data_IF_669612503974
#
_entry.id   IF_669612503974
#
_cell.length_a   1.000
_cell.length_b   1.000
_cell.length_c   1.000
_cell.angle_alpha   90.00
_cell.angle_beta   90.00
_cell.angle_gamma   90.00
#
_symmetry.space_group_name_H-M   'P 1'
#
loop_
_entity.id
_entity.type
_entity.pdbx_description
1 polymer ?
#
# COMPACT_ATOMS: atom_id res chain seq x y z
N UNK A 1 2.03 -5.98 1.15
CA UNK A 1 3.10 -5.05 0.77
C UNK A 1 2.36 -3.76 1.05
N UNK A 2 2.70 -2.46 1.52
CA UNK A 2 1.83 -1.05 1.02
C UNK A 2 2.82 -0.29 0.45
N UNK A 3 2.45 0.41 -0.73
CA UNK A 3 3.45 1.43 -1.29
C UNK A 3 2.76 2.45 -1.24
N UNK A 4 3.37 3.66 -0.85
CA UNK A 4 3.62 4.98 -0.49
C UNK A 4 4.34 5.48 -1.81
N UNK A 5 3.89 6.71 -2.72
CA UNK A 5 4.35 7.92 -3.28
C UNK A 5 5.29 8.96 -2.71
N UNK A 6 6.46 8.69 -2.39
CA UNK A 6 6.93 10.66 -1.96
C UNK A 6 7.32 11.20 -3.03
N UNK A 7 7.12 12.53 -3.36
CA UNK A 7 7.67 13.54 -4.16
C UNK A 7 9.02 14.47 -4.02
N UNK A 8 9.78 14.64 -4.90
CA UNK A 8 11.03 15.09 -4.33
C UNK A 8 10.94 16.50 -4.30
N UNK A 9 11.41 17.37 -3.68
CA UNK A 9 11.13 18.65 -3.19
C UNK A 9 11.90 19.93 -4.60
N UNK A 10 11.63 20.09 -5.05
CA UNK A 10 11.90 21.23 -5.88
C UNK A 10 13.58 21.92 -5.50
N UNK A 11 14.41 21.28 -6.23
CA UNK A 11 15.95 22.10 -6.02
C UNK A 11 15.55 22.60 -7.41
N UNK A 12 15.75 23.99 -7.88
CA UNK A 12 15.34 25.23 -8.80
C UNK A 12 17.08 24.51 -9.57
N UNK A 13 16.83 23.98 -10.97
CA UNK A 13 17.88 23.96 -11.55
C UNK A 13 18.15 23.21 -12.36
N UNK A 14 17.97 23.41 -13.83
CA UNK A 14 18.96 22.82 -14.81
C UNK A 14 18.06 22.04 -15.69
N UNK A 15 17.31 22.46 -17.17
CA UNK A 15 16.46 22.11 -18.15
C UNK A 15 17.48 20.81 -19.16
N UNK A 16 16.95 20.01 -18.85
CA UNK A 16 18.08 18.74 -19.88
C UNK A 16 16.69 18.59 -21.13
N UNK A 17 17.55 19.47 -22.54
CA UNK A 17 17.38 18.82 -23.20
C UNK A 17 17.43 17.69 -23.92
N UNK A 18 16.29 16.99 -24.46
CA UNK A 18 16.00 15.77 -24.88
C UNK A 18 16.84 15.37 -26.43
N UNK A 19 17.48 14.73 -26.56
CA UNK A 19 18.20 14.19 -28.20
C UNK A 19 17.52 12.59 -28.10
N UNK A 20 16.74 12.67 -28.81
CA UNK A 20 16.21 11.17 -29.47
C UNK A 20 17.24 10.61 -29.83
N UNK A 21 17.76 8.88 -29.81
CA UNK A 21 18.03 8.34 -31.09
C UNK A 21 18.42 7.22 -29.92
N UNK A 22 17.60 5.90 -30.80
CA UNK A 22 17.58 5.16 -31.77
C UNK A 22 17.22 3.72 -31.43
N UNK A 23 16.52 2.85 -32.38
CA UNK A 23 16.29 1.30 -32.63
C UNK A 23 16.84 0.61 -31.64
N UNK A 24 15.95 -0.30 -31.20
CA UNK A 24 15.48 -1.76 -31.01
C UNK A 24 16.75 -2.83 -31.21
N UNK A 25 17.01 -3.44 -30.13
CA UNK A 25 16.91 -5.11 -30.35
C UNK A 25 16.46 -5.74 -29.09
N UNK A 26 15.35 -6.20 -29.00
CA UNK A 26 14.50 -7.19 -28.37
C UNK A 26 15.43 -8.42 -27.94
N UNK A 27 16.28 -8.64 -27.28
CA UNK A 27 16.57 -10.11 -26.47
C UNK A 27 15.75 -9.99 -25.41
N UNK A 28 15.04 -11.16 -25.22
CA UNK A 28 14.37 -11.94 -24.02
C UNK A 28 15.31 -11.95 -22.88
N UNK A 29 15.34 -11.36 -21.97
CA UNK A 29 15.80 -11.96 -20.66
C UNK A 29 16.23 -13.05 -20.07
N UNK A 30 17.54 -13.53 -20.01
CA UNK A 30 17.82 -14.39 -19.85
C UNK A 30 17.28 -14.92 -18.60
N UNK A 31 16.77 -16.32 -18.13
CA UNK A 31 16.18 -16.57 -16.82
C UNK A 31 17.40 -16.79 -15.58
N UNK A 32 17.36 -15.81 -14.81
CA UNK A 32 18.42 -15.82 -13.76
C UNK A 32 18.00 -16.44 -12.93
N UNK A 33 19.14 -17.57 -12.39
CA UNK A 33 18.71 -18.63 -11.19
C UNK A 33 18.48 -17.95 -10.20
N UNK A 34 17.08 -18.10 -9.51
CA UNK A 34 16.97 -16.93 -8.09
C UNK A 34 17.92 -17.89 -6.93
N UNK A 35 18.21 -18.47 -7.11
CA UNK A 35 19.72 -19.68 -5.89
C UNK A 35 20.97 -18.63 -6.27
N UNK A 36 21.12 -17.79 -7.35
CA UNK A 36 22.47 -17.28 -6.91
C UNK A 36 22.49 -16.08 -7.13
N UNK A 37 21.39 -15.18 -6.88
CA UNK A 37 21.18 -13.98 -6.38
C UNK A 37 21.89 -13.39 -4.68
N UNK A 38 22.53 -12.03 -4.69
CA UNK A 38 22.74 -12.00 -3.31
C UNK A 38 21.40 -11.61 -2.51
N UNK A 39 21.44 -11.89 -1.27
CA UNK A 39 20.29 -11.53 -0.22
C UNK A 39 19.99 -10.14 -0.26
N UNK A 40 18.30 -9.77 -0.44
CA UNK A 40 17.96 -8.16 -0.96
C UNK A 40 18.18 -7.72 -2.42
N UNK A 41 18.44 -8.79 -3.20
CA UNK A 41 19.10 -7.46 -4.62
C UNK A 41 17.62 -7.47 -5.02
N UNK A 42 17.70 -6.58 -5.67
CA UNK A 42 16.21 -6.39 -6.52
C UNK A 42 16.82 -6.36 -7.96
N UNK A 43 15.51 -6.97 -8.62
CA UNK A 43 15.30 -6.96 -10.43
C UNK A 43 14.08 -5.78 -10.69
N UNK A 44 14.81 -5.36 -11.83
CA UNK A 44 13.45 -4.62 -11.99
C UNK A 44 13.77 -3.88 -13.53
N UNK A 45 12.82 -4.02 -14.56
CA UNK A 45 12.73 -3.06 -15.43
C UNK A 45 13.45 -1.90 -15.90
N UNK A 46 14.17 -1.75 -17.05
CA UNK A 46 14.79 -1.25 -17.25
C UNK A 46 14.36 0.77 -17.39
N UNK A 47 12.83 0.44 -17.84
CA UNK A 47 12.00 1.77 -17.56
C UNK A 47 12.23 2.54 -15.53
N UNK A 48 12.03 1.35 -14.71
CA UNK A 48 10.96 1.42 -13.77
C UNK A 48 11.74 2.80 -13.28
N UNK A 49 13.16 2.77 -12.91
CA UNK A 49 14.29 4.32 -12.48
C UNK A 49 13.99 5.20 -13.09
N UNK A 50 13.33 5.15 -14.64
CA UNK A 50 13.73 6.40 -15.66
C UNK A 50 12.41 6.73 -15.08
N UNK A 51 11.17 5.74 -15.25
CA UNK A 51 9.61 6.56 -14.98
C UNK A 51 9.50 7.06 -12.79
N UNK A 52 10.21 6.78 -12.55
CA UNK A 52 10.36 7.48 -11.15
C UNK A 52 11.37 8.25 -10.96
N UNK A 53 12.30 8.91 -12.26
CA UNK A 53 13.25 9.71 -12.66
C UNK A 53 12.46 10.94 -12.88
N UNK A 54 11.62 10.95 -14.15
CA UNK A 54 10.46 11.63 -14.37
C UNK A 54 9.80 12.18 -13.60
N UNK A 55 8.99 11.25 -12.78
CA UNK A 55 8.01 11.42 -11.45
C UNK A 55 8.78 12.74 -10.23
N UNK A 56 9.86 12.52 -10.68
CA UNK A 56 10.74 13.19 -9.54
C UNK A 56 10.20 12.67 -8.11
N UNK A 57 10.45 11.03 -8.09
CA UNK A 57 9.42 10.69 -6.89
C UNK A 57 10.65 9.23 -6.55
N UNK A 58 10.31 9.27 -5.02
CA UNK A 58 10.51 7.59 -4.53
C UNK A 58 9.31 7.51 -3.97
N UNK A 59 9.55 6.15 -3.77
CA UNK A 59 8.62 4.61 -3.26
C UNK A 59 8.83 4.30 -2.12
N UNK A 60 8.19 4.16 -1.37
CA UNK A 60 8.46 3.74 -0.15
C UNK A 60 7.43 2.36 0.21
N UNK A 61 7.93 1.14 0.08
CA UNK A 61 7.05 -0.33 0.28
C UNK A 61 7.32 -0.98 1.95
N UNK A 62 6.14 -1.28 2.41
CA UNK A 62 6.66 -2.16 3.48
C UNK A 62 5.88 -3.62 2.82
N UNK A 63 6.85 -4.79 3.65
CA UNK A 63 7.28 -6.26 3.71
C UNK A 63 6.84 -6.73 4.96
N UNK A 64 5.51 -7.02 5.18
CA UNK A 64 4.94 -7.90 6.43
C UNK A 64 6.03 -8.74 6.91
N UNK A 65 5.91 -9.91 6.11
CA UNK A 65 6.67 -11.13 6.40
C UNK A 65 8.18 -10.98 5.97
N UNK A 66 8.40 -9.64 5.63
CA UNK A 66 10.61 -9.64 5.25
C UNK A 66 10.60 -8.82 6.17
N UNK A 67 9.69 -8.35 7.08
CA UNK A 67 10.23 -7.05 8.26
C UNK A 67 11.39 -6.20 7.46
N UNK A 68 10.54 -5.31 6.53
CA UNK A 68 11.20 -4.35 5.75
C UNK A 68 10.29 -3.38 5.48
N UNK A 69 10.63 -1.74 5.98
CA UNK A 69 10.55 -1.15 4.79
C UNK A 69 11.90 -0.64 3.88
N UNK A 70 11.15 -0.02 2.49
CA UNK A 70 12.15 -0.14 1.16
C UNK A 70 12.03 0.56 0.82
N UNK A 71 12.75 1.87 0.47
CA UNK A 71 13.07 2.92 -0.65
C UNK A 71 13.68 2.08 -1.77
N UNK A 72 12.78 3.27 -2.54
CA UNK A 72 13.06 2.86 -4.18
C UNK A 72 13.37 4.24 -4.84
N UNK A 73 14.45 4.31 -5.14
CA UNK A 73 14.72 6.27 -5.69
C UNK A 73 15.53 5.76 -6.84
N UNK A 74 15.20 6.58 -7.75
CA UNK A 74 16.30 6.88 -8.71
C UNK A 74 17.55 7.61 -8.40
N UNK A 75 18.62 6.77 -9.10
CA UNK A 75 19.70 7.68 -9.01
C UNK A 75 21.07 7.34 -10.06
N UNK A 76 21.21 8.27 -10.82
CA UNK A 76 22.46 8.30 -11.65
C UNK A 76 21.97 7.17 -12.32
N UNK A 77 20.12 6.71 -13.18
CA UNK A 77 19.96 5.86 -14.22
C UNK A 77 19.38 4.90 -13.64
N UNK A 78 20.04 4.55 -12.24
CA UNK A 78 19.80 3.23 -12.17
C UNK A 78 18.42 3.09 -10.87
N UNK A 79 18.16 2.20 -10.47
CA UNK A 79 17.43 2.16 -9.24
C UNK A 79 18.24 1.49 -8.04
N UNK A 80 18.25 2.46 -7.08
CA UNK A 80 18.79 2.75 -5.40
C UNK A 80 17.85 1.77 -4.58
N UNK A 81 18.17 0.82 -3.90
CA UNK A 81 17.68 0.05 -2.75
C UNK A 81 17.60 0.50 -1.21
N UNK A 82 16.95 0.78 -0.21
CA UNK A 82 17.32 1.24 1.09
C UNK A 82 16.78 0.53 1.64
N UNK A 83 16.95 -0.39 2.76
CA UNK A 83 16.27 -1.10 3.71
C UNK A 83 16.48 -0.74 5.20
N UNK A 84 15.11 -0.70 5.76
CA UNK A 84 14.81 -0.85 7.42
C UNK A 84 14.29 -1.90 7.68
N UNK A 85 14.74 -2.65 9.26
CA UNK A 85 13.98 -3.78 9.80
C UNK A 85 12.99 -3.10 10.83
N UNK A 86 11.47 -3.94 10.51
CA UNK A 86 10.34 -3.31 11.27
C UNK A 86 10.17 -4.52 12.03
N UNK A 87 9.22 -4.71 12.81
CA UNK A 87 8.75 -5.60 13.53
C UNK A 87 7.00 -5.72 12.99
N UNK A 88 7.18 -6.61 11.58
CA UNK A 88 5.95 -6.83 10.40
C UNK A 88 4.95 -5.83 10.11
N UNK A 89 6.14 -4.95 10.07
CA UNK A 89 5.48 -3.77 8.74
C UNK A 89 4.44 -3.89 7.72
N UNK A 90 3.74 -2.84 8.43
CA UNK A 90 2.20 -2.85 7.21
C UNK A 90 1.66 -1.85 6.76
N UNK A 91 1.01 -1.49 7.75
CA UNK A 91 0.49 -0.39 7.44
C UNK A 91 1.67 1.25 7.10
N UNK A 92 1.19 1.72 5.89
CA UNK A 92 2.47 3.17 5.65
C UNK A 92 1.10 4.52 5.19
N UNK A 93 1.52 5.17 6.20
CA UNK A 93 0.79 6.87 5.74
C UNK A 93 2.35 7.56 5.73
N UNK A 94 2.16 8.29 4.70
CA UNK A 94 2.86 9.73 4.37
C UNK A 94 2.59 10.99 4.00
N UNK A 95 3.51 11.49 4.19
CA UNK A 95 3.32 13.42 3.32
C UNK A 95 4.65 13.69 3.62
N UNK A 96 4.85 15.01 3.02
CA UNK A 96 6.22 15.95 2.88
C UNK A 96 6.73 15.65 4.48
N UNK A 97 6.25 15.91 5.28
CA UNK A 97 6.33 16.25 6.51
C UNK A 97 6.85 15.18 7.51
N UNK A 98 5.93 13.96 7.15
CA UNK A 98 6.09 13.08 8.20
C UNK A 98 6.04 11.64 7.74
N UNK A 99 6.29 10.68 7.89
CA UNK A 99 6.37 9.19 7.69
C UNK A 99 5.48 8.49 8.61
N UNK A 100 4.58 7.27 9.05
CA UNK A 100 4.31 7.33 9.73
C UNK A 100 4.49 5.06 9.37
N UNK A 101 4.78 4.62 10.40
CA UNK A 101 4.73 2.98 9.79
C UNK A 101 4.59 2.06 11.11
N UNK A 102 3.14 1.53 10.69
CA UNK A 102 2.71 0.93 11.83
C UNK A 102 3.14 -0.99 11.23
N UNK A 103 3.55 -1.15 12.84
CA UNK A 103 3.68 -2.51 13.01
C UNK A 103 2.84 -3.49 13.82
N UNK A 104 4.02 -4.38 14.24
CA UNK A 104 2.87 -5.59 15.24
C UNK A 104 2.48 -4.94 16.73
N UNK A 105 2.89 -4.40 17.09
CA UNK A 105 2.69 -3.95 18.71
C UNK A 105 2.94 -1.98 18.73
N UNK A 106 3.41 -1.06 17.57
CA UNK A 106 3.68 0.04 17.97
C UNK A 106 2.94 0.93 16.37
N UNK A 107 3.04 2.56 16.52
CA UNK A 107 3.01 3.34 15.24
C UNK A 107 4.31 3.95 15.51
N UNK A 108 5.37 3.96 14.12
CA UNK A 108 6.47 5.05 14.46
C UNK A 108 6.55 5.75 13.49
N UNK A 109 6.59 6.99 14.46
CA UNK A 109 7.01 8.43 13.39
C UNK A 109 7.97 8.58 13.30
N UNK A 110 8.36 9.25 11.82
CA UNK A 110 9.50 10.05 11.09
C UNK A 110 9.37 11.12 10.72
N UNK A 111 10.20 12.67 11.06
CA UNK A 111 9.85 13.48 10.69
C UNK A 111 10.77 14.03 9.75
N UNK A 112 10.69 14.55 8.68
CA UNK A 112 11.42 14.75 7.74
C UNK A 112 11.80 15.91 8.19
N UNK A 113 13.65 16.08 7.83
CA UNK A 113 14.26 17.24 8.25
C UNK A 113 15.50 17.63 6.87
N UNK A 114 14.97 18.60 6.21
CA UNK A 114 15.39 19.13 4.61
C UNK A 114 17.00 19.34 5.37
N UNK A 115 16.82 20.10 6.74
CA UNK A 115 18.48 20.76 7.01
C UNK A 115 19.73 19.10 7.43
N UNK A 116 18.86 18.35 7.42
CA UNK A 116 19.71 17.37 7.87
C UNK A 116 20.26 16.72 6.29
N UNK A 117 19.07 16.71 5.36
CA UNK A 117 19.14 16.10 3.66
C UNK A 117 20.39 16.80 3.10
N UNK A 118 20.26 18.03 3.34
CA UNK A 118 21.32 19.00 2.98
C UNK A 118 22.84 19.01 3.19
N UNK A 119 23.01 17.86 4.32
CA UNK A 119 24.49 18.12 4.75
C UNK A 119 24.61 16.28 4.49
N UNK A 120 23.79 15.69 3.87
CA UNK A 120 24.29 14.14 3.50
C UNK A 120 24.68 13.86 2.44
N UNK A 121 25.90 13.61 1.92
CA UNK A 121 26.75 13.20 0.84
C UNK A 121 26.35 12.12 -0.23
N UNK A 122 26.09 12.26 -1.06
CA UNK A 122 26.69 13.40 -2.00
C UNK A 122 26.00 14.59 -1.74
N UNK A 123 26.55 15.39 -1.47
CA UNK A 123 25.85 17.16 -1.29
C UNK A 123 25.11 17.07 -2.49
N UNK A 124 23.80 17.65 -2.59
CA UNK A 124 22.87 18.47 -3.19
C UNK A 124 21.98 16.54 -3.98
N UNK A 125 22.56 15.77 -3.87
CA UNK A 125 21.66 14.55 -3.90
C UNK A 125 20.38 13.78 -3.52
N UNK A 126 20.70 14.20 -1.77
CA UNK A 126 19.48 14.00 -1.17
C UNK A 126 18.28 15.52 -0.70
N UNK A 127 17.15 15.42 -0.75
CA UNK A 127 16.26 16.18 -0.70
C UNK A 127 14.89 16.26 0.54
N UNK A 128 15.46 14.55 1.12
CA UNK A 128 14.50 14.60 2.07
C UNK A 128 15.12 13.54 3.33
N UNK A 129 15.41 13.70 4.45
CA UNK A 129 16.09 12.85 5.85
C UNK A 129 14.83 12.72 6.72
N UNK A 130 14.51 11.61 6.85
CA UNK A 130 13.13 10.96 7.75
C UNK A 130 14.08 10.69 8.88
N UNK A 131 13.79 11.58 9.87
CA UNK A 131 14.30 10.68 11.19
C UNK A 131 13.72 10.58 12.45
N UNK A 132 13.66 9.32 13.07
CA UNK A 132 12.75 8.94 13.96
C UNK A 132 12.45 9.84 14.86
N UNK A 133 10.93 10.48 15.18
CA UNK A 133 10.54 11.73 16.33
C UNK A 133 9.85 10.50 17.72
N UNK A 134 9.35 9.77 17.31
CA UNK A 134 8.04 8.92 18.51
C UNK A 134 7.48 7.98 18.27
N UNK A 135 7.40 7.18 18.75
CA UNK A 135 5.91 5.53 18.64
C UNK A 135 5.28 5.72 19.78
N UNK A 136 4.47 5.24 19.06
CA UNK A 136 2.84 5.04 19.91
C UNK A 136 2.48 3.75 19.78
N UNK A 137 2.59 3.51 21.17
CA UNK A 137 1.73 1.55 21.78
C UNK A 137 0.40 1.47 21.12
N UNK A 138 0.01 0.80 20.15
CA UNK A 138 -1.25 -0.06 20.30
C UNK A 138 -1.61 -1.14 21.10
N UNK A 139 -0.19 -1.69 20.93
CA UNK A 139 -0.36 -3.19 21.20
C UNK A 139 -0.71 -3.38 19.72
N UNK A 140 -1.13 -5.21 19.38
CA UNK A 140 -1.09 -5.76 18.42
C UNK A 140 -2.83 -5.55 17.99
N UNK A 141 -3.11 -4.12 17.27
CA UNK A 141 -4.19 -3.91 16.30
C UNK A 141 -4.12 -4.37 15.03
N UNK A 142 -3.14 -4.97 14.74
CA UNK A 142 -2.61 -6.18 13.46
C UNK A 142 -3.46 -4.22 11.94
N UNK A 143 -2.20 -3.31 12.21
CA UNK A 143 -3.08 -2.39 11.57
C UNK A 143 -2.81 -2.25 9.87
N UNK A 144 -3.59 -2.83 9.48
CA UNK A 144 -3.39 -2.57 7.95
C UNK A 144 -3.08 -1.79 7.13
N UNK A 145 -4.17 -0.88 7.09
CA UNK A 145 -3.50 0.64 6.09
C UNK A 145 -3.35 1.92 7.19
N UNK A 146 -3.44 3.09 6.69
CA UNK A 146 -3.02 4.13 7.65
C UNK A 146 -3.03 5.32 6.68
N UNK A 147 -3.65 6.75 6.97
CA UNK A 147 -3.82 7.23 5.68
C UNK A 147 -3.75 9.24 6.78
N UNK A 148 -3.09 9.85 6.47
CA UNK A 148 -3.33 11.21 6.97
C UNK A 148 -4.45 11.86 6.14
N UNK A 149 -5.35 12.19 7.44
CA UNK A 149 -6.41 13.39 7.38
C UNK A 149 -5.94 14.41 7.13
N UNK A 150 -7.14 15.52 7.41
CA UNK A 150 -7.13 16.88 7.64
C UNK A 150 -6.15 17.33 9.23
N UNK A 151 -5.81 17.81 8.97
CA UNK A 151 -5.09 18.60 9.90
C UNK A 151 -3.60 17.66 11.06
N UNK A 152 -3.27 16.78 9.49
CA UNK A 152 -2.39 15.53 10.04
C UNK A 152 -2.61 14.66 11.01
N UNK A 153 -4.15 14.61 11.18
CA UNK A 153 -4.65 13.41 12.11
C UNK A 153 -4.79 12.30 11.18
N UNK A 154 -4.01 10.93 12.02
CA UNK A 154 -3.63 9.86 11.14
C UNK A 154 -4.65 8.74 11.64
N UNK A 155 -5.46 8.37 10.92
CA UNK A 155 -6.18 7.31 10.46
C UNK A 155 -6.10 5.81 10.52
N UNK A 156 -6.25 4.82 11.24
CA UNK A 156 -5.56 3.96 11.06
C UNK A 156 -6.80 2.89 11.11
N UNK A 157 -6.62 1.91 10.15
CA UNK A 157 -7.34 0.53 10.26
C UNK A 157 -6.87 -0.60 11.20
N UNK A 158 -7.57 -0.56 12.47
CA UNK A 158 -7.57 -1.46 13.61
C UNK A 158 -8.33 -2.78 12.98
N UNK A 159 -7.87 -3.81 12.06
CA UNK A 159 -8.41 -4.79 11.71
C UNK A 159 -8.59 -6.10 13.17
N UNK A 160 -7.89 -5.95 14.03
CA UNK A 160 -8.04 -6.78 14.91
C UNK A 160 -9.36 -6.57 15.80
N UNK A 161 -10.08 -5.32 15.88
CA UNK A 161 -11.23 -4.68 16.58
C UNK A 161 -11.92 -4.18 15.53
N UNK A 162 -11.78 -4.43 14.01
CA UNK A 162 -12.51 -3.99 12.65
C UNK A 162 -13.69 -2.47 12.90
N UNK A 163 -12.65 -1.63 13.32
CA UNK A 163 -12.74 0.05 13.08
C UNK A 163 -11.75 0.30 12.68
N UNK A 164 -12.41 1.89 12.17
CA UNK A 164 -10.94 2.98 12.00
C UNK A 164 -10.97 3.59 13.21
N UNK A 165 -9.83 4.13 13.82
CA UNK A 165 -9.23 4.43 14.89
C UNK A 165 -8.28 5.73 14.67
N UNK A 166 -8.04 6.86 15.10
CA UNK A 166 -6.90 7.25 15.17
C UNK A 166 -6.43 7.06 16.81
N UNK A 167 -5.37 7.94 17.37
CA UNK A 167 -4.65 8.19 18.23
C UNK A 167 -4.35 8.93 19.14
N UNK A 168 -4.73 9.32 20.36
CA UNK A 168 -4.40 10.29 21.32
C UNK A 168 -3.09 10.00 21.94
N UNK A 169 -2.59 11.00 23.54
CA UNK A 169 -1.68 10.67 24.52
C UNK A 169 -2.25 9.75 25.38
N UNK A 170 -3.10 9.30 25.26
CA UNK A 170 -3.66 8.84 26.83
C UNK A 170 -3.97 7.14 25.76
N UNK A 171 -4.67 6.96 25.34
CA UNK A 171 -5.68 5.41 24.58
C UNK A 171 -4.20 4.94 23.49
N UNK A 172 -4.74 3.51 23.66
CA UNK A 172 -3.74 2.46 22.58
C UNK A 172 -4.07 2.81 21.39
N UNK A 173 -5.34 3.31 21.13
CA UNK A 173 -5.98 4.05 20.02
C UNK A 173 -7.58 4.45 20.54
N UNK A 174 -8.23 5.23 19.96
CA UNK A 174 -9.26 5.81 19.88
C UNK A 174 -10.23 5.34 18.86
N UNK A 175 -11.35 4.79 19.03
CA UNK A 175 -11.93 4.17 17.64
C UNK A 175 -13.10 5.45 17.34
N UNK A 176 -13.07 5.22 16.23
CA UNK A 176 -13.95 6.34 15.62
C UNK A 176 -15.24 5.97 14.36
N UNK A 177 -14.81 4.87 14.06
CA UNK A 177 -16.14 4.09 13.08
C UNK A 177 -16.25 2.38 12.87
N UNK A 178 -17.01 1.95 13.23
CA UNK A 178 -16.89 0.55 12.63
C UNK A 178 -18.14 0.44 11.69
N UNK A 179 -18.42 -0.84 10.76
CA UNK A 179 -18.91 -0.86 10.29
C UNK A 179 -20.15 -1.15 11.01
N UNK A 180 -21.69 -1.02 10.74
CA UNK A 180 -22.94 -1.13 11.31
C UNK A 180 -23.09 -2.15 11.64
N UNK A 181 -22.84 -3.50 10.91
CA UNK A 181 -22.84 -5.09 11.46
C UNK A 181 -22.01 -5.06 12.78
N UNK A 182 -20.90 -4.40 12.85
CA UNK A 182 -20.27 -5.09 14.27
C UNK A 182 -20.90 -4.24 15.21
N UNK A 183 -21.43 -5.35 15.99
CA UNK A 183 -22.06 -4.94 17.34
C UNK A 183 -21.15 -4.78 18.53
N UNK A 184 -19.70 -4.58 18.55
CA UNK A 184 -18.70 -3.99 19.66
C UNK A 184 -17.54 -4.36 19.30
N UNK A 185 -16.47 -3.71 19.83
CA UNK A 185 -14.95 -3.72 19.96
C UNK A 185 -14.85 -4.89 20.43
N UNK A 186 -13.97 -5.53 20.28
CA UNK A 186 -13.45 -6.95 20.67
C UNK A 186 -11.98 -7.10 19.83
N UNK A 187 -11.31 -8.01 19.92
CA UNK A 187 -10.21 -8.12 19.34
C UNK A 187 -10.21 -9.37 18.44
N UNK A 188 -11.31 -9.58 17.97
CA UNK A 188 -11.92 -11.18 17.03
C UNK A 188 -11.75 -11.44 15.73
N UNK A 189 -11.02 -9.73 15.33
CA UNK A 189 -11.21 -10.09 13.37
C UNK A 189 -12.42 -10.52 12.87
N UNK A 190 -13.03 -10.02 13.29
CA UNK A 190 -14.59 -10.52 13.18
C UNK A 190 -14.87 -10.45 11.55
N UNK A 191 -14.59 -9.15 10.73
CA UNK A 191 -14.45 -8.68 9.27
C UNK A 191 -13.32 -8.78 8.57
N UNK A 192 -12.35 -8.74 9.13
CA UNK A 192 -11.06 -8.04 8.36
C UNK A 192 -11.30 -6.91 7.82
N UNK A 193 -11.57 -6.11 8.72
CA UNK A 193 -11.60 -4.61 8.04
C UNK A 193 -9.64 -4.22 7.53
N UNK A 194 -9.44 -3.75 6.46
CA UNK A 194 -7.91 -3.54 6.04
C UNK A 194 -7.90 -2.62 4.86
N UNK A 195 -9.06 -2.20 4.31
CA UNK A 195 -8.41 -1.44 3.25
C UNK A 195 -8.77 0.37 3.86
N UNK A 196 -8.61 1.03 3.79
CA UNK A 196 -9.24 3.09 3.67
C UNK A 196 -8.99 3.52 3.09
N UNK A 197 -9.79 4.42 2.40
CA UNK A 197 -9.82 5.15 0.79
C UNK A 197 -10.23 6.72 1.53
N UNK A 198 -8.97 7.55 1.46
CA UNK A 198 -9.57 8.95 1.91
C UNK A 198 -10.12 10.17 0.62
N UNK A 199 -11.36 10.94 0.78
CA UNK A 199 -11.71 11.87 0.10
C UNK A 199 -11.68 13.28 1.09
N UNK A 200 -11.02 14.32 0.42
CA UNK A 200 -10.77 15.98 1.06
C UNK A 200 -10.40 15.44 2.33
N UNK A 201 -9.24 14.68 2.81
CA UNK A 201 -9.01 14.73 3.88
C UNK A 201 -9.82 13.84 4.77
N UNK A 202 -10.71 13.23 4.91
CA UNK A 202 -11.63 12.46 5.26
C UNK A 202 -11.94 11.27 5.13
N UNK A 203 -12.28 10.39 5.76
CA UNK A 203 -11.93 8.46 5.72
C UNK A 203 -13.79 9.04 4.69
N UNK A 204 -13.32 8.06 3.68
CA UNK A 204 -14.53 7.79 2.66
C UNK A 204 -14.87 6.18 2.25
N UNK A 205 -13.77 5.63 2.22
CA UNK A 205 -14.27 4.21 1.98
C UNK A 205 -13.20 3.41 2.70
N UNK A 206 -13.92 2.05 2.99
CA UNK A 206 -13.59 1.00 3.61
C UNK A 206 -13.29 -0.76 2.44
N UNK A 207 -12.64 -1.48 2.65
CA UNK A 207 -12.65 -2.56 2.27
C UNK A 207 -12.67 -3.90 3.76
N UNK A 208 -13.12 -4.69 3.51
CA UNK A 208 -13.55 -5.89 4.17
C UNK A 208 -13.73 -7.61 3.58
N UNK A 209 -12.83 -8.12 4.34
CA UNK A 209 -13.00 -9.81 3.59
C UNK A 209 -14.26 -10.01 3.39
N UNK A 210 -15.29 -9.57 4.74
CA UNK A 210 -16.52 -10.25 5.18
C UNK A 210 -17.54 -9.70 5.81
N UNK A 211 -19.12 -9.60 5.46
CA UNK A 211 -19.96 -9.05 5.94
C UNK A 211 -20.19 -9.87 7.32
N UNK A 212 -19.45 -9.91 8.16
CA UNK A 212 -19.62 -10.77 9.35
C UNK A 212 -19.35 -10.05 10.47
N UNK A 213 -20.03 -10.62 11.50
CA UNK A 213 -19.90 -10.49 13.01
C UNK A 213 -19.28 -11.63 13.88
N UNK A 214 -19.09 -12.64 13.33
CA UNK A 214 -18.40 -14.18 13.80
C UNK A 214 -16.98 -13.30 13.97
N UNK A 215 -16.68 -14.05 14.99
CA UNK A 215 -15.03 -14.12 15.15
C UNK A 215 -14.00 -14.91 14.57
N UNK A 216 -13.51 -13.76 13.38
CA UNK A 216 -12.91 -14.09 11.87
C UNK A 216 -13.73 -14.93 11.41
N UNK A 217 -14.83 -14.70 11.08
CA UNK A 217 -15.86 -15.34 9.78
C UNK A 217 -15.69 -14.93 8.77
N UNK A 218 -14.90 -13.81 8.35
CA UNK A 218 -14.67 -13.54 7.17
C UNK A 218 -14.25 -14.82 6.19
N UNK A 219 -13.56 -15.56 6.94
CA UNK A 219 -12.62 -17.39 6.13
C UNK A 219 -13.09 -17.89 5.57
N UNK A 220 -14.56 -17.63 6.07
CA UNK A 220 -15.49 -18.79 5.81
C UNK A 220 -16.07 -18.57 4.15
N UNK A 221 -15.89 -17.34 3.64
CA UNK A 221 -15.72 -16.81 2.24
C UNK A 221 -14.87 -16.10 1.58
N UNK A 222 -13.50 -16.66 1.40
CA UNK A 222 -12.17 -15.57 1.00
C UNK A 222 -12.55 -15.48 -0.31
N UNK A 223 -13.07 -16.26 -1.63
CA UNK A 223 -13.25 -16.56 -2.88
C UNK A 223 -14.44 -15.08 -2.88
N UNK A 224 -15.39 -14.75 -2.29
CA UNK A 224 -16.39 -13.62 -2.98
C UNK A 224 -17.12 -12.83 -1.64
N UNK A 225 -16.57 -13.35 -0.55
CA UNK A 225 -17.17 -12.55 0.54
C UNK A 225 -16.79 -11.43 0.94
N UNK A 226 -15.94 -10.34 -0.24
CA UNK A 226 -15.35 -9.04 0.24
C UNK A 226 -16.46 -7.73 -0.14
N UNK A 227 -16.11 -7.05 0.80
CA UNK A 227 -17.44 -6.17 0.14
C UNK A 227 -16.51 -4.64 0.16
N UNK A 228 -16.64 -3.58 -0.38
CA UNK A 228 -16.20 -2.17 0.03
C UNK A 228 -17.83 -1.13 0.22
N UNK A 229 -17.37 -0.22 1.24
CA UNK A 229 -18.35 0.68 1.68
C UNK A 229 -18.16 1.82 1.66
N UNK A 230 -19.61 2.57 1.59
CA UNK A 230 -18.96 4.17 2.22
C UNK A 230 -18.75 4.36 3.82
N UNK A 231 -17.89 5.18 4.28
CA UNK A 231 -17.86 5.30 5.58
C UNK A 231 -19.06 5.77 6.38
N UNK A 232 -19.14 7.31 5.39
CA UNK A 232 -20.39 8.48 6.12
C UNK A 232 -21.74 7.96 6.33
N UNK A 233 -22.05 6.89 5.29
CA UNK A 233 -23.34 6.45 5.36
C UNK A 233 -23.36 5.13 5.96
N UNK A 234 -22.36 4.25 5.59
CA UNK A 234 -22.23 2.73 6.59
C UNK A 234 -22.75 1.68 5.64
N UNK A 235 -23.33 2.47 4.42
CA UNK A 235 -23.97 1.31 3.49
C UNK A 235 -22.21 0.33 2.63
N UNK A 236 -22.81 -0.49 2.44
CA UNK A 236 -22.05 -1.18 1.07
C UNK A 236 -22.41 -1.00 -0.43
N UNK A 237 -21.02 -0.29 -0.70
CA UNK A 237 -21.48 0.01 -2.14
C UNK A 237 -21.39 -0.97 -3.06
N UNK A 238 -20.41 -2.14 -2.69
CA UNK A 238 -20.47 -3.52 -3.51
C UNK A 238 -20.02 -4.83 -2.91
N UNK A 239 -20.65 -6.01 -3.00
CA UNK A 239 -20.16 -7.24 -2.65
C UNK A 239 -20.04 -8.02 -3.46
N UNK A 240 -19.50 -9.35 -2.96
CA UNK A 240 -18.81 -10.27 -3.68
C UNK A 240 -17.60 -10.23 -4.27
N UNK A 241 -16.87 -9.15 -3.86
CA UNK A 241 -15.36 -8.60 -3.79
C UNK A 241 -14.32 -10.14 -3.24
N UNK A 242 -13.82 -10.54 -4.21
CA UNK A 242 -12.33 -11.71 -3.97
C UNK A 242 -11.27 -11.20 -3.18
N UNK A 243 -11.34 -10.74 -1.67
CA UNK A 243 -10.29 -10.32 -1.15
C UNK A 243 -9.54 -8.87 -1.11
N UNK A 244 -10.81 -8.39 -1.07
CA UNK A 244 -10.60 -6.59 -1.46
C UNK A 244 -9.54 -5.60 -0.31
N UNK A 245 -8.96 -5.12 -0.94
CA UNK A 245 -7.72 -4.30 -0.60
C UNK A 245 -7.56 -2.82 -1.07
N UNK A 246 -6.92 -1.72 -0.18
CA UNK A 246 -6.78 -0.35 -0.54
C UNK A 246 -7.45 0.34 -1.52
N UNK A 247 -8.99 0.73 -1.18
CA UNK A 247 -9.52 1.62 -2.10
C UNK A 247 -9.23 3.28 -2.07
N UNK A 248 -9.06 3.79 -3.42
CA UNK A 248 -8.63 4.65 -3.14
C UNK A 248 -9.89 5.96 -4.16
N UNK A 249 -9.79 6.80 -4.24
CA UNK A 249 -10.42 7.95 -4.98
C UNK A 249 -9.20 8.68 -5.47
N UNK A 250 -9.25 8.38 -6.93
CA UNK A 250 -8.60 9.23 -7.98
C UNK A 250 -9.05 9.37 -9.43
N UNK A 251 -8.95 10.46 -9.97
CA UNK A 251 -9.24 11.07 -10.91
C UNK A 251 -10.99 11.04 -11.42
N UNK A 252 -11.69 11.13 -10.20
CA UNK A 252 -13.03 10.82 -10.60
C UNK A 252 -13.98 9.63 -10.37
N UNK A 253 -12.54 8.51 -10.06
CA UNK A 253 -12.79 7.23 -9.47
C UNK A 253 -12.95 6.42 -8.58
N UNK A 254 -13.55 5.55 -8.41
CA UNK A 254 -13.10 4.38 -7.38
C UNK A 254 -12.76 3.85 -7.58
N UNK A 255 -11.62 2.92 -7.15
CA UNK A 255 -10.66 2.25 -7.34
C UNK A 255 -10.32 1.00 -5.96
N UNK A 256 -10.05 -0.32 -6.61
CA UNK A 256 -9.93 -1.08 -5.70
C UNK A 256 -9.04 -2.32 -6.08
N UNK A 257 -8.73 -3.02 -5.50
CA UNK A 257 -7.67 -4.09 -5.56
C UNK A 257 -8.45 -5.48 -5.06
N UNK A 258 -8.91 -6.53 -6.17
CA UNK A 258 -9.47 -7.39 -5.75
C UNK A 258 -8.23 -8.45 -5.72
N UNK A 259 -7.72 -8.86 -4.65
CA UNK A 259 -6.56 -9.24 -4.18
C UNK A 259 -6.71 -10.90 -4.70
N UNK A 260 -7.56 -11.23 -4.33
CA UNK A 260 -7.96 -12.38 -4.73
C UNK A 260 -7.71 -13.19 -5.76
N UNK A 261 -8.27 -12.25 -7.35
CA UNK A 261 -8.02 -12.52 -8.41
C UNK A 261 -6.82 -11.56 -9.02
N UNK A 262 -6.21 -10.74 -8.06
CA UNK A 262 -4.80 -10.26 -8.85
C UNK A 262 -5.44 -9.33 -9.29
N UNK A 263 -6.50 -8.10 -9.46
CA UNK A 263 -6.94 -6.82 -10.33
C UNK A 263 -6.59 -6.05 -9.77
N UNK A 264 -6.87 -5.00 -10.42
CA UNK A 264 -7.03 -3.41 -10.24
C UNK A 264 -8.56 -3.18 -11.00
N UNK A 265 -9.32 -3.04 -9.59
CA UNK A 265 -10.81 -2.71 -10.59
C UNK A 265 -11.39 -1.53 -10.76
N UNK A 266 -12.03 -1.24 -11.30
CA UNK A 266 -13.13 0.67 -11.23
C UNK A 266 -14.79 -0.28 -10.38
N UNK A 267 -15.24 0.60 -9.39
CA UNK A 267 -16.18 0.54 -9.09
C UNK A 267 -16.80 1.60 -9.00
N UNK A 268 -18.50 1.94 -9.21
CA UNK A 268 -19.14 2.67 -9.65
C UNK A 268 -19.66 2.81 -8.45
N UNK A 269 -19.73 4.06 -7.65
CA UNK A 269 -19.88 4.24 -6.13
C UNK A 269 -21.46 4.27 -5.96
N UNK A 270 -22.37 4.87 -7.38
CA UNK A 270 -23.93 4.70 -6.88
C UNK A 270 -24.15 3.23 -7.69
N UNK A 271 -24.05 2.66 -8.63
CA UNK A 271 -24.98 1.29 -8.28
C UNK A 271 -24.20 -0.31 -8.04
N UNK A 272 -22.69 0.47 -7.56
CA UNK A 272 -21.93 -0.99 -7.01
C UNK A 272 -21.55 -1.97 -8.12
N UNK A 273 -21.54 -1.68 -9.61
CA UNK A 273 -20.71 -2.49 -10.71
C UNK A 273 -19.85 -2.02 -10.63
N UNK A 274 -18.56 -3.25 -10.49
CA UNK A 274 -17.54 -3.03 -10.45
C UNK A 274 -16.51 -4.34 -12.00
N UNK A 275 -15.56 -3.32 -12.83
CA UNK A 275 -15.03 -3.98 -13.80
C UNK A 275 -13.16 -3.76 -13.38
N UNK A 276 -12.70 -4.97 -13.77
CA UNK A 276 -10.97 -5.21 -13.93
C UNK A 276 -10.59 -4.52 -14.93
N UNK A 277 -9.50 -3.68 -14.38
CA UNK A 277 -9.13 -3.07 -15.33
C UNK A 277 -7.44 -3.57 -16.04
N UNK A 278 -7.08 -4.20 -14.97
CA UNK A 278 -5.72 -4.68 -15.18
C UNK A 278 -5.90 -6.33 -14.43
N UNK A 279 -4.94 -6.67 -15.04
CA UNK A 279 -4.68 -8.23 -14.13
C UNK A 279 -2.93 -8.78 -14.20
N UNK A 280 -2.72 -8.42 -12.28
CA UNK A 280 -1.30 -8.55 -12.35
C UNK A 280 -0.99 -9.89 -12.08
N UNK A 281 0.58 -10.64 -11.93
CA UNK A 281 0.76 -11.73 -11.74
C UNK A 281 1.18 -11.95 -10.26
N UNK A 282 0.32 -11.87 -9.24
CA UNK A 282 0.35 -11.62 -7.68
C UNK A 282 -0.91 -11.41 -7.02
N UNK A 283 -0.71 -11.72 -5.81
CA UNK A 283 -1.93 -11.53 -4.71
C UNK A 283 -1.49 -9.40 -4.51
N UNK A 284 -2.60 -8.87 -5.27
CA UNK A 284 -2.46 -7.85 -5.26
C UNK A 284 -2.47 -6.39 -3.33
N UNK A 285 -1.61 -5.59 -3.31
CA UNK A 285 -2.15 -5.44 -1.88
C UNK A 285 -1.17 -3.83 -2.12
N UNK A 286 -1.81 -3.16 -1.52
CA UNK A 286 -1.09 -1.30 -1.60
C UNK A 286 -1.48 -0.98 -2.70
N UNK A 287 -2.25 0.24 -3.24
CA UNK A 287 -2.09 0.88 -4.30
C UNK A 287 -1.71 1.97 -3.54
N UNK A 288 -1.24 3.14 -4.62
CA UNK A 288 -0.87 4.29 -4.67
C UNK A 288 -0.74 4.90 -5.84
N UNK A 289 -1.67 6.38 -6.30
CA UNK A 289 -1.44 6.92 -7.81
C UNK A 289 -0.63 7.49 -8.21
N UNK A 290 0.05 7.75 -8.78
CA UNK A 290 1.02 9.42 -9.22
C UNK A 290 0.55 10.14 -10.77
N UNK A 291 -0.22 10.89 -10.82
CA UNK A 291 -0.97 11.37 -12.26
C UNK A 291 -1.57 9.71 -13.11
N UNK A 292 -1.54 9.76 -13.87
CA UNK A 292 -1.57 8.27 -14.71
C UNK A 292 -1.33 7.05 -14.56
N UNK A 293 -0.41 6.75 -13.77
CA UNK A 293 0.06 5.67 -13.41
C UNK A 293 -0.58 5.39 -11.74
N UNK A 294 -0.32 3.90 -11.65
CA UNK A 294 -1.05 3.36 -10.40
C UNK A 294 0.44 2.05 -10.28
N UNK A 295 0.75 2.46 -8.63
CA UNK A 295 1.93 1.66 -8.36
C UNK A 295 0.65 0.57 -7.62
N UNK A 296 1.32 -0.82 -7.72
CA UNK A 296 0.71 -1.91 -6.91
C UNK A 296 1.48 -2.67 -6.23
N UNK A 297 1.42 -2.80 -4.61
CA UNK A 297 2.51 -3.97 -4.43
C UNK A 297 1.72 -5.77 -4.80
N UNK A 298 2.74 -6.52 -5.04
CA UNK A 298 2.37 -8.06 -5.20
C UNK A 298 3.04 -8.37 -4.46
N UNK A 299 2.31 -9.62 -3.50
CA UNK A 299 3.18 -10.60 -2.63
C UNK A 299 2.46 -11.94 -3.62
N UNK A 300 3.65 -12.76 -2.98
CA UNK A 300 3.24 -13.88 -3.65
C UNK A 300 2.70 -14.95 -2.73
N UNK A 301 1.81 -15.48 -3.11
CA UNK A 301 0.46 -15.70 -2.75
C UNK A 301 1.41 -17.32 -2.09
N UNK A 302 1.60 -17.55 -0.62
CA UNK A 302 2.09 -19.18 -0.17
C UNK A 302 0.53 -20.13 -0.19
N UNK A 303 0.47 -21.35 -0.62
CA UNK A 303 -0.67 -22.44 -0.26
C UNK A 303 -0.26 -22.74 1.39
N UNK A 304 -1.09 -21.41 1.92
CA UNK A 304 -1.67 -21.69 3.39
C UNK A 304 -2.86 -21.64 3.52
N UNK A 305 -3.48 -22.39 4.55
CA UNK A 305 -4.76 -22.08 4.85
C UNK A 305 -5.57 -21.02 4.88
N UNK A 306 -4.99 -19.26 5.01
CA UNK A 306 -5.36 -18.55 5.12
C UNK A 306 -5.77 -17.92 3.62
N UNK A 307 -4.56 -18.53 2.22
CA UNK A 307 -5.10 -18.09 0.94
C UNK A 307 -5.65 -19.55 0.10
N UNK A 308 -5.52 -20.41 0.88
CA UNK A 308 -6.16 -22.05 -0.24
C UNK A 308 -8.05 -21.47 -0.58
N UNK A 309 -8.30 -21.58 -2.15
CA UNK A 309 -9.41 -21.31 -2.28
C UNK A 309 -9.83 -20.45 -3.24
N UNK A 310 -8.60 -19.39 -2.95
CA UNK A 310 -9.23 -18.01 -3.97
C UNK A 310 -8.68 -18.39 -5.49
N UNK A 311 -9.43 -17.38 -6.28
CA UNK A 311 -8.90 -17.25 -7.50
C UNK A 311 -7.68 -17.28 -8.38
N UNK A 312 -6.76 -16.78 -7.54
CA UNK A 312 -5.48 -16.66 -7.96
C UNK A 312 -4.34 -17.72 -7.78
N UNK A 313 -5.17 -18.62 -7.00
CA UNK A 313 -4.69 -19.83 -6.55
C UNK A 313 -4.48 -20.97 -7.46
N UNK A 314 -5.76 -20.40 -7.70
CA UNK A 314 -6.72 -21.93 -9.08
C UNK A 314 -6.25 -21.58 -10.60
N UNK A 315 -5.07 -20.32 -10.47
CA UNK A 315 -4.60 -20.13 -11.95
C UNK A 315 -3.34 -20.27 -12.01
N UNK A 316 -3.01 -20.91 -13.40
CA UNK A 316 -1.47 -21.48 -13.66
C UNK A 316 -0.78 -20.78 -14.17
N UNK A 317 -0.43 -19.58 -12.65
CA UNK A 317 0.09 -18.24 -13.28
C UNK A 317 1.68 -17.57 -12.56
N UNK A 318 2.68 -17.73 -12.53
CA UNK A 318 4.07 -17.68 -12.22
C UNK A 318 3.52 -16.13 -11.02
N UNK A 319 3.61 -16.04 -10.11
CA UNK A 319 3.10 -15.32 -8.51
C UNK A 319 4.69 -14.89 -7.80
N UNK A 320 4.48 -13.38 -8.18
CA UNK A 320 5.95 -12.65 -8.33
C UNK A 320 5.56 -11.59 -7.00
N UNK A 321 6.21 -11.56 -6.05
CA UNK A 321 6.55 -10.57 -5.12
C UNK A 321 7.52 -9.14 -5.77
N UNK A 322 6.81 -7.70 -5.64
CA UNK A 322 7.31 -6.71 -6.12
C UNK A 322 6.22 -5.36 -6.25
N UNK A 323 6.83 -4.44 -6.96
CA UNK A 323 5.52 -3.54 -7.34
C UNK A 323 5.61 -3.71 -9.06
N UNK A 324 4.20 -3.26 -9.52
CA UNK A 324 3.90 -3.32 -10.90
C UNK A 324 2.99 -1.97 -11.00
N UNK A 325 3.91 -1.00 -12.09
CA UNK A 325 3.12 -0.04 -12.89
C UNK A 325 2.13 -0.46 -13.49
N UNK A 326 0.89 0.16 -13.38
CA UNK A 326 0.07 0.25 -14.74
C UNK A 326 -0.28 1.54 -14.99
N UNK A 327 -0.46 2.04 -16.45
CA UNK A 327 -1.04 3.15 -17.09
C UNK A 327 -2.31 3.49 -17.30
#
# INVERSE_FOLDING_TARGET
>A
LVVKIFLESICKGTRLTTKQQGENQTESPAKIDANTLPPLRSVHTESFPLILSEMRSSLAVTTYQAGKLVFLRPQDGKLNTHFRAFDSPMGLAANQQILSIGTSGYISHFRNMPAVAQKREPIGKVDACFMPRDSHTTGDILVHEMAYGNNNELWVVNTRFSCLCTLDNVNSFVPRWKPPFITGYSPNDRCHLNGLGMVDGKPKYVTALGETNKPTGWRANKKDGGILMDVPSGEIITRNLSMPHSPRWHNGQLWVLESGKGTLSIVDPKTGKHEAIAIMPGFTRGLDFFGPLAFIGLSQVRETAVFSGIPITEQNIERNSGVWVVN
#
